data_IF_990328446348
#
_entry.id   IF_990328446348
#
_cell.length_a   1.000
_cell.length_b   1.000
_cell.length_c   1.000
_cell.angle_alpha   90.00
_cell.angle_beta   90.00
_cell.angle_gamma   90.00
#
_symmetry.space_group_name_H-M   'P 1'
#
loop_
_entity.id
_entity.type
_entity.pdbx_description
1 polymer ?
#
# COMPACT_ATOMS: atom_id res chain seq x y z
N UNK A 1 38.07 -22.90 12.71
CA UNK A 1 36.90 -23.88 12.16
C UNK A 1 35.63 -23.24 13.13
N UNK A 2 35.03 -21.74 12.63
CA UNK A 2 33.79 -21.30 13.49
C UNK A 2 32.76 -20.79 12.69
N UNK A 3 31.55 -21.83 13.08
CA UNK A 3 30.52 -21.92 12.99
C UNK A 3 29.72 -21.08 13.47
N UNK A 4 29.60 -19.94 11.53
CA UNK A 4 28.57 -18.76 11.92
C UNK A 4 27.31 -18.62 11.41
N UNK A 5 26.57 -18.75 12.56
CA UNK A 5 24.98 -18.87 12.78
C UNK A 5 24.41 -18.16 11.64
N UNK A 6 23.84 -18.56 10.91
CA UNK A 6 22.85 -18.17 9.49
C UNK A 6 21.34 -17.24 10.48
N UNK A 7 21.69 -16.31 10.68
CA UNK A 7 20.57 -15.04 10.84
C UNK A 7 20.09 -14.90 9.96
N UNK A 8 18.31 -15.85 9.81
CA UNK A 8 17.86 -15.06 9.11
C UNK A 8 17.76 -14.12 9.10
N UNK A 9 16.97 -13.06 7.69
CA UNK A 9 16.64 -11.72 8.06
C UNK A 9 15.36 -11.22 8.93
N UNK A 10 15.70 -10.30 9.53
CA UNK A 10 14.68 -9.33 10.75
C UNK A 10 13.27 -9.36 9.62
N UNK A 11 12.28 -8.99 10.17
CA UNK A 11 11.37 -8.39 9.49
C UNK A 11 11.64 -6.94 8.98
N UNK A 12 12.51 -6.18 9.36
CA UNK A 12 12.84 -5.11 8.96
C UNK A 12 13.69 -4.77 7.64
N UNK A 13 14.24 -5.99 7.52
CA UNK A 13 14.58 -6.31 6.20
C UNK A 13 14.44 -6.87 5.20
N UNK A 14 13.08 -7.64 5.40
CA UNK A 14 12.19 -7.96 4.39
C UNK A 14 11.97 -6.76 4.03
N UNK A 15 11.21 -6.14 4.51
CA UNK A 15 10.96 -4.51 4.01
C UNK A 15 11.78 -3.82 2.83
N UNK A 16 13.26 -4.10 3.65
CA UNK A 16 14.22 -3.40 2.65
C UNK A 16 14.31 -3.97 1.21
N UNK A 17 14.22 -5.28 1.42
CA UNK A 17 14.39 -6.30 0.19
C UNK A 17 13.69 -6.06 -0.56
N UNK A 18 11.93 -6.12 -0.50
CA UNK A 18 10.91 -5.66 -0.96
C UNK A 18 11.17 -4.95 -2.01
N UNK A 19 11.45 -3.35 -0.91
CA UNK A 19 11.55 -1.63 -1.48
C UNK A 19 12.72 -1.59 -1.97
N UNK A 20 13.24 -2.23 -2.51
CA UNK A 20 14.56 -1.72 -3.40
C UNK A 20 15.50 -1.48 -1.95
N UNK A 21 17.07 -1.78 -2.33
CA UNK A 21 18.35 -1.30 -1.37
C UNK A 21 18.21 -0.04 -1.72
N UNK A 22 18.35 0.88 -0.80
CA UNK A 22 18.88 2.42 -0.22
C UNK A 22 18.80 2.48 0.86
N UNK A 23 20.30 2.03 1.16
CA UNK A 23 20.54 2.72 2.38
C UNK A 23 20.94 3.96 2.41
N UNK A 24 20.50 4.63 3.02
CA UNK A 24 21.15 6.25 3.26
C UNK A 24 20.70 6.62 4.85
N UNK A 25 21.90 7.02 5.18
CA UNK A 25 22.18 7.81 6.45
C UNK A 25 21.02 8.35 7.08
N UNK A 26 20.74 8.07 8.58
CA UNK A 26 19.90 8.10 9.23
C UNK A 26 20.43 9.58 9.96
N UNK A 27 20.38 11.04 9.43
CA UNK A 27 20.46 12.03 10.15
C UNK A 27 19.66 12.09 11.23
N UNK A 28 20.06 12.16 12.13
CA UNK A 28 19.49 12.15 13.65
C UNK A 28 18.72 13.81 14.08
N UNK A 29 16.89 13.85 13.70
CA UNK A 29 16.93 15.12 13.72
C UNK A 29 15.40 15.13 14.85
N UNK A 30 15.87 15.17 16.26
CA UNK A 30 14.96 15.28 17.29
C UNK A 30 13.63 15.12 17.09
N UNK A 31 12.80 14.31 17.45
CA UNK A 31 11.02 14.55 17.51
C UNK A 31 10.77 15.59 18.59
N UNK A 32 10.39 16.52 17.54
CA UNK A 32 9.68 18.50 17.85
C UNK A 32 8.36 17.73 17.97
N UNK A 33 7.62 17.65 18.96
CA UNK A 33 6.36 17.40 19.28
C UNK A 33 5.61 18.17 18.54
N UNK A 34 4.77 17.13 17.57
CA UNK A 34 2.90 17.95 16.83
C UNK A 34 3.09 18.54 17.85
N UNK A 35 2.46 19.97 17.51
CA UNK A 35 1.55 21.01 18.19
C UNK A 35 0.49 20.70 17.84
N UNK A 36 -0.41 20.06 18.64
CA UNK A 36 -1.59 19.72 18.13
C UNK A 36 -2.77 21.71 17.90
N UNK A 37 -2.13 22.13 17.22
CA UNK A 37 -2.96 23.02 16.81
C UNK A 37 -4.65 22.46 16.12
N UNK A 38 -5.29 22.30 17.13
CA UNK A 38 -6.94 23.00 16.64
C UNK A 38 -7.12 22.78 14.71
N UNK A 39 -7.30 21.40 14.55
CA UNK A 39 -8.43 21.45 13.46
C UNK A 39 -9.97 21.67 13.54
N UNK A 40 -9.97 22.75 13.76
CA UNK A 40 -11.72 23.52 13.08
C UNK A 40 -11.73 22.80 11.66
N UNK A 41 -12.40 22.02 11.52
CA UNK A 41 -12.45 21.70 9.82
C UNK A 41 -12.87 22.87 9.13
N UNK A 42 -11.83 22.96 8.32
CA UNK A 42 -11.87 23.99 7.55
C UNK A 42 -13.01 23.73 6.31
N UNK A 43 -13.74 24.42 6.13
CA UNK A 43 -14.74 24.10 4.54
C UNK A 43 -14.33 23.89 3.69
N UNK A 44 -14.54 23.51 2.74
CA UNK A 44 -14.23 23.04 1.33
C UNK A 44 -13.96 24.36 0.66
N UNK A 45 -12.57 24.05 0.27
CA UNK A 45 -11.64 25.44 -0.51
C UNK A 45 -11.72 25.23 -1.97
N UNK A 46 -12.62 26.08 -2.81
CA UNK A 46 -12.80 26.05 -4.20
C UNK A 46 -11.87 27.10 -4.77
N UNK A 47 -11.03 26.55 -5.56
CA UNK A 47 -9.94 27.48 -6.64
C UNK A 47 -10.02 28.20 -6.98
N UNK A 48 -11.29 28.16 -7.58
CA UNK A 48 -11.70 28.91 -9.29
C UNK A 48 -11.59 28.08 -10.13
N UNK A 49 -11.00 27.28 -10.15
CA UNK A 49 -10.50 26.93 -11.41
C UNK A 49 -11.30 25.67 -11.61
N UNK A 50 -11.78 24.89 -13.59
CA UNK A 50 -11.89 23.75 -13.27
C UNK A 50 -11.26 23.65 -14.53
N UNK A 51 -10.85 22.13 -14.56
CA UNK A 51 -10.00 21.11 -15.52
C UNK A 51 -11.45 19.94 -15.72
N UNK A 52 -11.16 20.18 -17.06
CA UNK A 52 -12.23 19.14 -17.72
C UNK A 52 -13.59 19.20 -17.40
N UNK A 53 -14.18 20.06 -17.05
CA UNK A 53 -15.87 20.29 -16.53
C UNK A 53 -15.95 20.29 -14.98
N UNK A 54 -14.68 19.33 -14.05
CA UNK A 54 -14.69 19.33 -12.71
C UNK A 54 -14.13 20.26 -12.33
N UNK A 55 -14.75 21.01 -10.71
CA UNK A 55 -14.05 21.89 -10.18
C UNK A 55 -12.94 21.59 -9.65
N UNK A 56 -11.96 22.68 -9.25
CA UNK A 56 -10.67 22.36 -8.51
C UNK A 56 -11.12 23.02 -6.99
N UNK A 57 -9.91 21.67 -6.10
CA UNK A 57 -10.22 22.13 -4.62
C UNK A 57 -8.57 22.22 -3.78
N UNK A 58 -8.78 23.08 -3.11
CA UNK A 58 -7.47 22.75 -2.48
C UNK A 58 -7.65 21.99 -1.01
N UNK A 59 -8.92 21.99 -0.46
CA UNK A 59 -9.83 21.54 0.67
C UNK A 59 -11.08 21.22 0.76
N UNK A 60 -10.90 19.96 0.99
CA UNK A 60 -12.37 19.21 1.27
C UNK A 60 -12.73 18.88 2.53
N UNK A 61 -14.25 19.31 2.68
CA UNK A 61 -14.86 18.91 4.08
C UNK A 61 -16.17 18.08 3.16
N UNK A 62 -16.25 17.03 3.95
CA UNK A 62 -17.33 16.13 3.12
C UNK A 62 -18.78 16.28 2.88
N UNK A 63 -18.58 16.89 4.52
CA UNK A 63 -20.07 17.96 5.05
C UNK A 63 -20.35 18.75 4.45
N UNK A 64 -20.12 19.36 3.49
CA UNK A 64 -20.55 20.56 2.75
C UNK A 64 -20.80 20.20 1.43
N UNK A 65 -20.67 18.94 1.52
CA UNK A 65 -21.20 18.21 -0.28
C UNK A 65 -22.66 17.97 -0.14
N UNK A 66 -23.68 18.30 -1.01
CA UNK A 66 -24.96 17.21 -1.94
C UNK A 66 -24.78 16.52 -1.31
N UNK A 67 -25.65 15.86 -0.55
CA UNK A 67 -25.97 14.43 -0.09
C UNK A 67 -26.90 13.81 -1.29
N UNK A 68 -26.42 12.39 -1.51
CA UNK A 68 -27.65 11.45 -2.24
C UNK A 68 -26.36 11.38 -3.75
N UNK A 69 -25.57 12.14 -3.59
CA UNK A 69 -24.93 12.33 -5.16
C UNK A 69 -23.20 11.63 -5.21
N UNK A 70 -22.66 12.04 -6.66
CA UNK A 70 -21.03 11.35 -6.66
C UNK A 70 -20.79 12.87 -7.07
N UNK A 71 -19.34 12.82 -6.38
CA UNK A 71 -18.95 14.62 -6.61
C UNK A 71 -17.60 14.24 -7.07
N UNK A 72 -16.99 14.88 -8.00
CA UNK A 72 -16.01 14.67 -9.23
C UNK A 72 -14.86 15.71 -8.84
N UNK A 73 -13.95 15.92 -8.10
CA UNK A 73 -12.85 17.23 -8.07
C UNK A 73 -11.48 16.99 -8.69
N UNK A 74 -10.95 18.05 -8.88
CA UNK A 74 -9.20 17.76 -8.60
C UNK A 74 -8.86 18.74 -7.76
N UNK A 75 -7.85 17.92 -6.82
CA UNK A 75 -7.02 18.26 -5.70
C UNK A 75 -6.10 19.03 -6.16
N UNK A 76 -5.60 20.24 -5.86
CA UNK A 76 -4.56 21.00 -6.07
C UNK A 76 -3.75 20.53 -5.19
N UNK A 77 -2.31 19.90 -5.42
CA UNK A 77 -1.39 19.22 -5.10
C UNK A 77 0.06 20.53 -4.64
N UNK A 78 0.93 19.97 -4.72
CA UNK A 78 2.36 20.49 -4.91
C UNK A 78 2.67 21.45 -6.54
N UNK A 79 2.96 22.52 -6.38
CA UNK A 79 3.50 23.02 -7.65
C UNK A 79 4.43 22.43 -8.26
N UNK A 80 4.56 22.44 -9.34
CA UNK A 80 5.53 21.61 -10.39
C UNK A 80 6.64 22.51 -10.73
N UNK A 81 7.77 22.41 -11.07
CA UNK A 81 8.91 23.10 -11.37
C UNK A 81 8.66 24.48 -12.16
N UNK A 82 7.34 24.36 -13.10
CA UNK A 82 7.23 25.47 -14.26
C UNK A 82 6.04 26.23 -13.34
N UNK A 83 5.60 26.19 -12.39
CA UNK A 83 4.65 27.24 -11.28
C UNK A 83 3.25 26.68 -11.59
N UNK A 84 3.15 25.51 -12.40
CA UNK A 84 1.39 24.70 -12.41
C UNK A 84 1.56 23.99 -11.07
N UNK A 85 0.22 23.54 -10.97
CA UNK A 85 0.42 22.24 -9.84
C UNK A 85 -0.12 20.95 -10.09
N UNK A 86 0.12 19.94 -9.87
CA UNK A 86 0.11 18.53 -10.07
C UNK A 86 -1.11 18.65 -9.12
N UNK A 87 -2.36 18.24 -10.29
CA UNK A 87 -3.43 17.95 -9.63
C UNK A 87 -4.00 16.53 -9.44
N UNK A 88 -4.68 16.11 -8.40
CA UNK A 88 -5.48 14.45 -7.87
C UNK A 88 -6.75 14.45 -8.39
N UNK A 89 -7.12 13.44 -9.12
CA UNK A 89 -8.37 12.53 -9.13
C UNK A 89 -8.95 12.52 -7.88
N UNK A 90 -10.29 13.32 -7.47
CA UNK A 90 -10.96 13.03 -6.12
C UNK A 90 -12.54 12.71 -7.03
N UNK A 91 -12.81 11.63 -6.33
CA UNK A 91 -13.96 10.94 -6.19
C UNK A 91 -14.65 10.65 -5.05
N UNK A 92 -15.92 11.37 -4.70
CA UNK A 92 -16.27 11.22 -3.43
C UNK A 92 -17.95 10.96 -3.69
N UNK A 93 -18.77 9.70 -3.26
CA UNK A 93 -20.07 9.57 -3.04
C UNK A 93 -20.35 9.92 -1.67
N UNK A 94 -21.22 11.03 -1.74
CA UNK A 94 -21.78 11.19 -0.52
C UNK A 94 -23.31 10.49 -0.24
N UNK A 95 -23.69 9.63 1.08
CA UNK A 95 -24.50 8.63 0.91
C UNK A 95 -25.89 10.04 1.37
N UNK A 96 -27.11 9.67 1.18
CA UNK A 96 -27.97 10.40 1.76
C UNK A 96 -28.11 10.50 3.28
N UNK A 97 -27.95 9.75 3.77
CA UNK A 97 -27.85 9.01 5.60
C UNK A 97 -26.33 9.71 6.13
N UNK A 98 -26.53 10.42 7.19
CA UNK A 98 -25.34 10.27 7.77
C UNK A 98 -25.20 9.22 8.41
N UNK A 99 -23.65 8.82 8.37
CA UNK A 99 -22.78 7.43 8.54
C UNK A 99 -21.37 7.57 8.06
N UNK A 100 -20.65 6.44 8.56
CA UNK A 100 -18.98 6.45 8.39
C UNK A 100 -18.48 6.99 6.99
N UNK A 101 -17.04 6.97 7.17
CA UNK A 101 -16.44 7.71 5.65
C UNK A 101 -15.21 7.16 6.31
N UNK A 102 -14.56 6.37 4.52
CA UNK A 102 -13.93 5.60 4.47
C UNK A 102 -13.32 6.27 3.04
N UNK A 103 -11.95 6.49 3.64
CA UNK A 103 -10.50 6.79 2.39
C UNK A 103 -10.10 5.40 1.69
N UNK A 104 -10.14 5.27 0.18
CA UNK A 104 -9.58 4.51 -0.60
C UNK A 104 -8.69 5.11 -1.62
N UNK A 105 -7.59 5.07 -1.16
CA UNK A 105 -6.13 5.88 -1.92
C UNK A 105 -5.27 4.39 -2.49
N UNK A 106 -5.37 4.98 -3.85
CA UNK A 106 -4.61 4.27 -4.76
C UNK A 106 -3.37 5.60 -5.88
N UNK A 107 -2.60 4.85 -6.51
CA UNK A 107 -1.63 5.47 -6.70
C UNK A 107 -0.26 6.32 -6.46
N UNK A 108 -0.06 5.94 -5.26
CA UNK A 108 1.05 6.41 -4.10
C UNK A 108 2.23 6.19 -4.88
N UNK A 109 2.00 4.71 -5.94
CA UNK A 109 3.34 4.53 -6.67
C UNK A 109 2.82 4.25 -8.11
N UNK A 110 3.59 5.05 -9.11
CA UNK A 110 2.53 5.33 -10.17
C UNK A 110 2.72 4.41 -11.30
N UNK A 111 3.49 3.05 -11.43
CA UNK A 111 3.51 2.19 -12.24
C UNK A 111 2.39 1.18 -11.25
N UNK A 112 1.40 1.19 -10.16
CA UNK A 112 0.74 0.49 -9.60
C UNK A 112 -0.91 0.77 -9.80
N UNK A 113 -1.42 0.05 -11.13
CA UNK A 113 -2.10 0.54 -11.82
C UNK A 113 -3.81 -0.34 -11.51
N UNK A 114 -3.29 -1.46 -10.99
CA UNK A 114 -4.55 -2.36 -10.78
C UNK A 114 -5.61 -2.00 -9.77
N UNK A 115 -5.10 -1.02 -8.96
CA UNK A 115 -5.63 -0.50 -7.54
C UNK A 115 -6.57 0.72 -8.32
N UNK A 116 -5.68 1.57 -9.19
CA UNK A 116 -6.73 2.69 -9.69
C UNK A 116 -7.84 1.81 -10.25
N UNK A 117 -8.02 1.18 -11.11
CA UNK A 117 -9.03 0.22 -11.78
C UNK A 117 -10.11 -0.31 -10.51
N UNK A 118 -9.65 -1.10 -9.98
CA UNK A 118 -10.14 -1.63 -8.98
C UNK A 118 -11.11 -0.14 -8.12
N UNK A 119 -10.53 0.59 -7.77
CA UNK A 119 -11.19 1.62 -6.87
C UNK A 119 -12.45 2.30 -7.70
N UNK A 120 -11.89 2.74 -9.25
CA UNK A 120 -13.01 3.08 -10.49
C UNK A 120 -14.40 2.16 -10.44
N UNK A 121 -13.55 0.71 -10.32
CA UNK A 121 -14.84 0.27 -10.47
C UNK A 121 -15.95 -0.36 -9.29
N UNK A 122 -15.33 0.34 -7.89
CA UNK A 122 -15.99 0.34 -6.68
C UNK A 122 -17.09 1.34 -6.90
N UNK A 123 -16.71 2.79 -6.89
CA UNK A 123 -17.15 3.88 -7.02
C UNK A 123 -18.38 3.86 -8.18
N UNK A 124 -18.14 3.51 -9.19
CA UNK A 124 -19.01 3.03 -10.43
C UNK A 124 -20.57 2.26 -9.80
N UNK A 125 -19.97 1.17 -8.96
CA UNK A 125 -21.40 0.34 -7.87
C UNK A 125 -22.08 1.14 -6.98
N UNK A 126 -21.47 1.93 -6.46
CA UNK A 126 -22.22 2.91 -5.60
C UNK A 126 -23.50 3.89 -6.04
N UNK A 127 -24.74 3.83 -5.24
CA UNK A 127 -25.95 4.51 -5.70
C UNK A 127 -25.50 5.28 -4.27
N UNK A 128 -25.29 6.62 -4.20
CA UNK A 128 -25.00 7.42 -3.02
C UNK A 128 -26.63 7.75 -2.53
N UNK A 129 -27.84 7.31 -3.59
CA UNK A 129 -29.05 7.82 -3.00
C UNK A 129 -29.67 6.79 -2.07
N UNK A 130 -28.65 5.64 -1.74
CA UNK A 130 -29.20 4.42 -1.25
C UNK A 130 -28.26 4.27 0.44
N UNK A 131 -27.09 5.09 0.12
CA UNK A 131 -25.82 5.17 0.80
C UNK A 131 -26.31 5.81 2.27
N UNK A 132 -25.34 5.04 3.71
CA UNK A 132 -25.12 6.07 4.67
C UNK A 132 -23.26 6.28 4.75
N UNK A 133 -23.35 7.66 5.18
CA UNK A 133 -22.12 8.21 5.18
C UNK A 133 -21.34 8.49 4.15
N UNK A 134 -20.24 8.01 3.79
CA UNK A 134 -19.47 8.95 2.33
C UNK A 134 -18.33 7.59 2.21
N UNK A 135 -17.88 7.52 0.96
CA UNK A 135 -16.65 6.90 0.02
C UNK A 135 -15.88 8.10 -0.43
N UNK A 136 -14.48 8.27 -0.40
CA UNK A 136 -13.59 8.89 -0.41
C UNK A 136 -12.81 8.38 -1.06
N UNK A 137 -12.66 8.46 -2.58
CA UNK A 137 -11.71 8.21 -3.74
C UNK A 137 -10.36 8.80 -3.95
N UNK A 138 -9.09 8.47 -4.17
CA UNK A 138 -7.94 9.16 -4.58
C UNK A 138 -7.38 7.97 -5.38
N UNK A 139 -7.57 8.29 -6.62
CA UNK A 139 -7.49 7.71 -7.38
C UNK A 139 -5.70 7.53 -8.04
N UNK A 140 -4.67 8.90 -7.83
CA UNK A 140 -3.83 9.07 -8.82
C UNK A 140 -2.92 9.98 -8.06
N UNK A 141 -2.34 9.46 -6.71
CA UNK A 141 -1.78 10.49 -5.64
C UNK A 141 -0.27 11.11 -6.14
N UNK A 142 0.60 9.79 -7.09
CA UNK A 142 1.66 10.25 -7.59
C UNK A 142 1.73 10.45 -8.85
N UNK A 143 0.77 11.44 -9.16
CA UNK A 143 0.37 11.83 -10.85
C UNK A 143 1.58 11.73 -11.50
N UNK A 144 2.81 12.79 -10.91
CA UNK A 144 4.05 12.52 -11.96
C UNK A 144 4.75 10.81 -12.31
N UNK A 145 4.76 10.35 -11.13
CA UNK A 145 5.34 9.08 -11.27
C UNK A 145 4.25 7.89 -12.45
N UNK A 146 2.84 8.54 -11.80
CA UNK A 146 1.95 7.43 -13.22
C UNK A 146 2.37 8.23 -14.64
N UNK A 147 2.47 9.45 -15.01
CA UNK A 147 2.90 10.04 -16.34
C UNK A 147 4.47 9.28 -16.34
N UNK A 148 5.05 8.96 -15.83
CA UNK A 148 6.32 8.21 -16.01
C UNK A 148 6.21 6.87 -15.96
N UNK A 149 4.89 6.07 -15.49
CA UNK A 149 4.90 4.53 -15.61
C UNK A 149 6.19 4.50 -14.33
N UNK A 150 6.71 5.32 -13.52
CA UNK A 150 7.58 4.75 -12.57
C UNK A 150 6.63 4.46 -11.07
N UNK A 151 7.42 4.07 -10.13
CA UNK A 151 7.02 3.63 -9.33
C UNK A 151 7.54 4.94 -8.10
N UNK A 152 8.91 5.47 -8.58
CA UNK A 152 9.44 6.53 -7.32
C UNK A 152 8.49 7.83 -7.74
N UNK A 153 8.34 8.92 -7.17
CA UNK A 153 8.76 10.41 -7.39
C UNK A 153 9.52 10.99 -7.90
N UNK A 154 9.29 11.07 -9.71
CA UNK A 154 10.85 11.51 -10.27
C UNK A 154 10.72 13.11 -9.92
N UNK A 155 12.30 13.75 -9.76
CA UNK A 155 12.24 14.88 -9.54
C UNK A 155 12.14 16.19 -8.10
N UNK A 156 12.96 15.27 -7.54
CA UNK A 156 12.64 16.23 -5.72
C UNK A 156 13.24 17.31 -6.19
N UNK A 157 13.70 18.26 -6.96
CA UNK A 157 14.61 19.33 -6.92
C UNK A 157 15.78 19.58 -6.08
N UNK A 158 16.45 18.58 -6.05
CA UNK A 158 18.04 18.22 -6.16
C UNK A 158 18.61 17.84 -7.41
N UNK A 159 18.15 17.49 -8.22
CA UNK A 159 18.72 16.88 -9.43
C UNK A 159 17.69 15.47 -9.85
N UNK A 160 18.64 14.77 -10.24
CA UNK A 160 17.49 13.32 -10.60
C UNK A 160 17.38 12.57 -9.27
N UNK A 161 16.43 13.17 -8.16
CA UNK A 161 16.38 12.18 -7.05
C UNK A 161 15.27 11.52 -7.44
N UNK A 162 14.86 10.36 -7.33
CA UNK A 162 13.67 9.38 -7.15
C UNK A 162 13.15 9.01 -5.24
N UNK A 163 11.82 10.23 -5.39
CA UNK A 163 11.48 10.03 -3.40
C UNK A 163 10.22 8.80 -3.80
N UNK A 164 10.26 7.90 -3.00
CA UNK A 164 9.56 7.24 -3.22
C UNK A 164 8.45 7.96 -1.72
N UNK A 165 7.19 7.85 -2.62
CA UNK A 165 6.08 8.40 -2.16
C UNK A 165 5.29 7.78 -0.71
N UNK A 166 5.74 6.79 -0.34
CA UNK A 166 5.27 5.71 0.67
C UNK A 166 6.25 5.95 1.33
N UNK A 167 6.99 6.71 1.49
CA UNK A 167 7.89 7.27 2.76
C UNK A 167 7.80 8.22 3.69
N UNK A 168 6.59 9.45 2.71
CA UNK A 168 6.81 10.62 3.16
C UNK A 168 5.54 11.35 4.18
N UNK A 169 4.83 9.97 3.87
CA UNK A 169 3.47 10.33 4.63
C UNK A 169 3.84 10.32 6.63
N UNK A 170 3.23 11.34 7.05
CA UNK A 170 1.73 12.12 6.55
C UNK A 170 2.40 13.17 5.93
N UNK A 171 3.69 13.35 5.83
CA UNK A 171 3.94 14.74 5.03
C UNK A 171 3.83 16.36 6.03
N UNK A 172 4.47 16.84 5.06
CA UNK A 172 4.76 18.30 5.68
C UNK A 172 4.43 19.53 4.32
N UNK A 173 3.18 20.28 4.73
CA UNK A 173 2.82 21.47 3.91
C UNK A 173 4.19 22.29 3.08
N UNK A 174 5.40 22.41 4.25
CA UNK A 174 6.46 23.11 4.27
C UNK A 174 7.78 22.43 4.44
N UNK A 175 7.47 21.04 4.34
CA UNK A 175 8.41 20.22 4.04
C UNK A 175 9.77 20.33 2.90
N UNK A 176 10.77 19.79 2.68
CA UNK A 176 11.87 19.91 2.12
C UNK A 176 11.65 19.82 0.82
N UNK A 177 11.13 18.63 0.51
CA UNK A 177 10.59 18.29 -0.97
C UNK A 177 9.06 18.15 -1.26
N UNK A 178 8.96 18.06 -2.89
CA UNK A 178 7.71 18.30 -3.17
C UNK A 178 6.96 17.24 -3.07
N UNK A 179 7.38 15.89 -2.79
CA UNK A 179 6.35 15.10 -2.08
C UNK A 179 6.25 14.84 -1.00
N UNK A 180 7.16 15.12 0.04
CA UNK A 180 6.48 15.33 1.22
C UNK A 180 5.36 16.66 1.75
N UNK A 181 5.67 17.42 0.82
CA UNK A 181 4.81 18.89 0.54
C UNK A 181 3.42 17.99 0.01
N UNK A 182 3.55 17.56 -0.97
CA UNK A 182 2.51 16.63 -1.25
C UNK A 182 1.36 16.06 -0.50
N UNK A 183 2.48 15.09 -0.13
CA UNK A 183 1.56 14.57 1.10
C UNK A 183 1.18 14.80 2.20
N UNK A 184 1.75 16.33 2.61
CA UNK A 184 1.07 16.88 3.64
C UNK A 184 -0.45 18.02 3.56
N UNK A 185 0.18 18.18 2.01
CA UNK A 185 -1.25 18.91 1.84
C UNK A 185 -2.60 17.89 1.47
N UNK A 186 -2.29 16.84 0.92
CA UNK A 186 -3.56 15.47 0.47
C UNK A 186 -3.77 15.39 1.99
N UNK A 187 -3.05 14.71 3.05
CA UNK A 187 -3.23 14.05 4.43
C UNK A 187 -3.92 15.07 5.56
N UNK A 188 -3.37 16.17 5.13
CA UNK A 188 -4.23 17.48 6.26
C UNK A 188 -5.30 18.13 5.87
N UNK A 189 -4.94 17.99 4.31
CA UNK A 189 -6.91 18.96 3.72
C UNK A 189 -7.67 17.87 2.90
N UNK A 190 -7.30 16.95 3.03
CA UNK A 190 -7.87 15.98 2.25
C UNK A 190 -8.63 14.87 2.67
N UNK A 191 -7.35 13.74 3.48
CA UNK A 191 -7.91 12.43 3.66
C UNK A 191 -8.05 12.79 4.91
N UNK A 192 -7.22 12.90 5.86
CA UNK A 192 -7.74 12.90 7.59
C UNK A 192 -8.84 13.54 8.12
N UNK A 193 -9.23 14.79 7.66
CA UNK A 193 -10.56 15.67 7.73
C UNK A 193 -11.88 14.38 7.60
N UNK A 194 -11.82 13.83 6.30
CA UNK A 194 -12.87 12.73 5.83
C UNK A 194 -12.92 11.33 5.88
N UNK A 195 -12.30 11.07 6.81
CA UNK A 195 -11.63 9.39 7.09
C UNK A 195 -11.98 9.43 8.37
N UNK A 196 -13.04 8.18 9.06
CA UNK A 196 -13.21 7.11 10.10
C UNK A 196 -12.28 6.28 9.98
N UNK A 197 -11.62 5.37 8.41
CA UNK A 197 -11.53 4.30 7.97
C UNK A 197 -10.88 4.35 6.49
N UNK A 198 -9.66 3.42 6.85
CA UNK A 198 -8.96 3.60 5.37
C UNK A 198 -8.39 2.44 4.83
N UNK A 199 -8.03 2.74 3.70
CA UNK A 199 -7.56 1.56 2.76
C UNK A 199 -7.05 2.26 1.51
N UNK A 200 -5.07 1.93 1.70
CA UNK A 200 -4.16 2.11 0.99
C UNK A 200 -3.57 1.61 0.03
N UNK A 201 -4.34 1.21 -0.84
CA UNK A 201 -4.04 0.06 -2.51
C UNK A 201 -3.47 -0.01 -3.27
N UNK A 202 -2.39 -1.40 -3.46
CA UNK A 202 -0.69 -0.83 -3.94
C UNK A 202 -0.83 -2.26 -4.69
N UNK A 203 0.08 -3.03 -5.32
CA UNK A 203 0.40 -4.12 -6.14
C UNK A 203 2.00 -4.31 -5.59
N UNK A 204 2.39 -5.36 -5.80
CA UNK A 204 4.06 -5.97 -5.68
C UNK A 204 4.86 -4.36 -6.50
N UNK A 205 5.79 -4.58 -6.18
CA UNK A 205 6.86 -3.66 -6.46
C UNK A 205 7.24 -3.45 -7.85
N UNK A 206 7.99 -2.93 -8.83
CA UNK A 206 8.49 -3.13 -10.22
C UNK A 206 9.37 -4.75 -10.25
N UNK A 207 8.83 -5.46 -10.68
CA UNK A 207 9.83 -6.39 -11.24
C UNK A 207 9.40 -7.39 -9.81
N UNK A 208 8.11 -7.68 -9.55
CA UNK A 208 7.68 -8.71 -8.85
C UNK A 208 6.72 -8.73 -8.48
N UNK A 209 5.66 -9.84 -8.78
CA UNK A 209 4.32 -10.17 -8.58
C UNK A 209 4.19 -10.94 -7.15
N UNK A 210 2.99 -10.09 -6.41
CA UNK A 210 2.27 -10.96 -5.61
C UNK A 210 1.06 -11.58 -5.45
N UNK A 211 0.61 -12.34 -4.33
CA UNK A 211 -0.67 -12.83 -4.18
C UNK A 211 -1.48 -12.03 -3.91
N UNK A 212 -2.75 -12.21 -4.33
CA UNK A 212 -4.27 -11.11 -3.57
C UNK A 212 -3.36 -11.30 -1.93
N UNK A 213 -2.91 -9.86 -1.12
CA UNK A 213 -2.75 -10.24 0.20
C UNK A 213 -2.64 -8.75 0.54
N UNK A 214 -2.83 -8.67 2.09
CA UNK A 214 -2.74 -7.40 2.29
C UNK A 214 -1.28 -7.64 3.93
N UNK A 215 -0.66 -6.26 3.88
CA UNK A 215 0.00 -5.94 4.95
C UNK A 215 -0.95 -5.32 6.00
N UNK A 216 -1.17 -5.52 7.30
CA UNK A 216 -2.70 -5.65 8.02
C UNK A 216 -1.74 -5.47 9.46
N UNK A 217 -2.08 -4.36 10.43
CA UNK A 217 -1.62 -4.63 11.63
C UNK A 217 -3.06 -5.22 12.46
N UNK A 218 -2.77 -6.90 12.52
CA UNK A 218 -3.73 -7.77 13.20
C UNK A 218 -4.20 -8.03 14.50
N UNK A 219 -3.16 -7.09 14.94
CA UNK A 219 -3.74 -6.94 16.82
C UNK A 219 -4.62 -5.90 17.07
N UNK A 220 -4.84 -4.88 15.55
CA UNK A 220 -5.86 -4.01 16.39
C UNK A 220 -7.11 -4.58 15.45
N UNK A 221 -8.06 -4.72 16.71
CA UNK A 221 -9.26 -5.24 16.17
C UNK A 221 -10.16 -4.67 14.93
N UNK A 222 -10.08 -3.21 14.41
CA UNK A 222 -10.93 -2.92 13.17
C UNK A 222 -10.58 -2.59 12.22
N UNK A 223 -9.13 -3.46 12.09
CA UNK A 223 -8.37 -3.27 11.07
C UNK A 223 -7.98 -5.18 10.77
N UNK A 224 -8.64 -5.90 11.69
CA UNK A 224 -8.46 -7.43 11.70
C UNK A 224 -10.01 -7.42 10.88
N UNK A 225 -10.98 -6.63 11.51
CA UNK A 225 -12.09 -6.75 11.08
C UNK A 225 -12.37 -6.66 9.67
N UNK A 226 -11.59 -5.43 9.27
CA UNK A 226 -11.83 -5.09 7.54
C UNK A 226 -11.09 -6.22 6.91
N UNK A 227 -9.66 -6.02 7.23
CA UNK A 227 -8.74 -7.13 6.46
C UNK A 227 -9.32 -8.73 6.12
N UNK A 228 -9.99 -9.01 6.89
CA UNK A 228 -10.57 -10.64 7.08
C UNK A 228 -12.13 -10.59 6.10
N UNK A 229 -12.42 -9.27 5.80
CA UNK A 229 -13.60 -9.15 5.13
C UNK A 229 -13.19 -9.53 3.24
N UNK A 230 -12.05 -9.97 3.42
CA UNK A 230 -11.62 -9.84 1.42
C UNK A 230 -11.34 -11.75 0.78
N UNK A 231 -11.96 -12.18 -0.03
CA UNK A 231 -11.84 -13.17 -0.33
C UNK A 231 -10.40 -13.29 -1.72
N UNK A 232 -9.40 -13.01 0.05
CA UNK A 232 -8.04 -13.41 -0.64
C UNK A 232 -7.72 -14.16 -0.89
N UNK A 233 -5.92 -14.31 -0.69
CA UNK A 233 -5.21 -15.79 -0.19
C UNK A 233 -4.22 -15.33 0.99
N UNK A 234 -4.29 -14.44 0.88
CA UNK A 234 -2.87 -14.46 2.23
C UNK A 234 -3.06 -12.88 3.17
N UNK A 235 -2.95 -12.94 4.19
CA UNK A 235 -2.59 -11.25 5.14
C UNK A 235 -0.88 -11.26 6.10
N UNK A 236 -0.05 -10.44 5.49
CA UNK A 236 1.04 -10.54 6.54
C UNK A 236 0.78 -9.45 7.71
N UNK A 237 0.82 -10.37 8.86
CA UNK A 237 0.45 -9.64 10.01
C UNK A 237 1.37 -8.91 10.47
N UNK A 238 2.08 -7.19 10.07
CA UNK A 238 2.82 -6.58 9.84
C UNK A 238 2.71 -5.00 11.06
N UNK A 239 3.41 -4.79 11.75
CA UNK A 239 3.45 -3.33 11.52
C UNK A 239 3.73 -2.19 11.11
N UNK A 240 2.73 -1.33 10.54
CA UNK A 240 2.83 -0.66 10.15
C UNK A 240 4.71 -0.02 9.70
N UNK A 241 4.73 0.66 8.71
CA UNK A 241 6.04 1.54 8.92
C UNK A 241 6.06 2.58 8.98
N UNK A 242 7.07 3.19 9.73
CA UNK A 242 6.82 5.09 9.77
C UNK A 242 7.18 5.84 7.71
N UNK A 243 6.37 6.47 8.23
CA UNK A 243 6.02 6.94 6.53
C UNK A 243 5.33 6.79 5.30
N UNK A 244 4.67 5.52 5.55
CA UNK A 244 3.74 4.90 4.69
C UNK A 244 2.43 5.19 5.21
N UNK A 245 1.20 5.24 4.22
CA UNK A 245 -0.04 6.23 4.52
C UNK A 245 -0.83 5.54 5.23
N UNK A 246 -1.13 3.94 5.39
CA UNK A 246 -1.50 3.21 5.99
C UNK A 246 -1.14 3.52 7.81
N UNK A 247 -0.23 3.45 8.26
CA UNK A 247 1.00 4.18 9.44
C UNK A 247 0.26 5.40 9.47
N UNK A 248 0.49 6.30 8.60
CA UNK A 248 0.34 7.79 8.84
C UNK A 248 -1.62 7.61 9.38
N UNK A 249 -2.02 7.27 8.89
CA UNK A 249 -3.77 7.08 9.30
C UNK A 249 -3.45 6.00 10.65
N UNK A 250 -3.67 5.13 11.08
CA UNK A 250 -3.36 4.53 12.03
C UNK A 250 -2.57 5.47 13.57
N UNK A 251 -1.48 6.29 13.35
CA UNK A 251 -0.85 7.00 13.93
C UNK A 251 -1.92 8.52 14.59
N UNK A 252 -2.96 8.29 13.57
CA UNK A 252 -3.76 9.79 14.13
C UNK A 252 -5.27 9.36 14.46
N UNK A 253 -5.47 7.79 14.93
CA UNK A 253 -5.94 6.82 15.14
C UNK A 253 -7.28 6.75 14.45
N UNK A 254 -6.86 6.28 13.10
CA UNK A 254 -7.82 6.05 11.59
C UNK A 254 -7.36 4.36 11.51
N UNK A 255 -8.14 3.56 11.78
CA UNK A 255 -8.11 2.10 11.13
C UNK A 255 -7.68 2.08 9.90
N UNK A 256 -6.36 1.44 9.38
CA UNK A 256 -6.03 1.40 8.09
C UNK A 256 -5.30 0.30 8.03
N UNK A 257 -5.29 -0.31 6.40
CA UNK A 257 -4.65 -1.26 6.12
C UNK A 257 -4.41 -1.33 4.64
N UNK A 258 -3.00 -1.90 3.90
CA UNK A 258 -2.78 -1.86 2.60
C UNK A 258 -3.30 -3.04 1.98
N UNK A 259 -4.04 -2.98 1.24
CA UNK A 259 -4.16 -4.21 0.08
C UNK A 259 -3.83 -4.10 -1.34
N UNK A 260 -2.95 -5.49 -1.66
CA UNK A 260 -2.20 -5.44 -2.39
C UNK A 260 -2.04 -6.34 -3.85
N UNK A 261 -2.40 -5.98 -4.63
CA UNK A 261 -2.88 -5.81 -5.73
C UNK A 261 -2.31 -6.91 -7.02
N UNK A 262 -1.53 -8.32 -7.21
CA UNK A 262 -0.52 -8.94 -7.99
C UNK A 262 0.45 -7.83 -8.71
N UNK A 263 0.60 -7.87 -9.64
CA UNK A 263 2.41 -7.00 -10.15
C UNK A 263 1.72 -5.27 -10.69
N UNK A 264 2.57 -4.78 -10.55
CA UNK A 264 2.82 -3.50 -11.08
C UNK A 264 2.45 -3.60 -12.67
N UNK A 265 2.35 -2.04 -13.62
CA UNK A 265 2.57 -1.98 -15.18
C UNK A 265 1.73 -2.88 -15.54
N UNK A 266 0.41 -3.89 -14.58
CA UNK A 266 -0.26 -4.30 -15.54
C UNK A 266 -2.28 -3.74 -14.72
N UNK A 267 -3.24 -4.48 -15.71
CA UNK A 267 -4.37 -4.20 -15.03
C UNK A 267 -4.73 -5.92 -14.92
N UNK A 268 -4.73 -6.32 -13.61
CA UNK A 268 -5.20 -7.76 -13.10
C UNK A 268 -6.29 -8.21 -12.86
N UNK A 269 -6.64 -8.62 -14.18
CA UNK A 269 -8.44 -9.23 -14.30
C UNK A 269 -9.13 -10.08 -13.87
N UNK A 270 -8.05 -10.89 -13.25
CA UNK A 270 -8.28 -11.84 -12.38
C UNK A 270 -8.06 -11.19 -10.60
N UNK A 271 -7.31 -10.77 -10.59
CA UNK A 271 -7.68 -10.19 -8.74
C UNK A 271 -8.30 -8.95 -8.30
N UNK A 272 -8.15 -7.94 -9.59
CA UNK A 272 -9.45 -6.68 -9.15
C UNK A 272 -10.46 -7.41 -8.73
N UNK A 273 -11.74 -8.26 -9.26
CA UNK A 273 -12.78 -8.35 -8.50
C UNK A 273 -12.99 -8.95 -6.93
N UNK A 274 -11.45 -9.73 -6.92
CA UNK A 274 -11.44 -9.94 -5.39
C UNK A 274 -11.54 -8.61 -4.26
N UNK A 275 -10.77 -7.47 -4.93
CA UNK A 275 -10.64 -6.87 -4.18
C UNK A 275 -11.86 -5.46 -4.32
N UNK A 276 -12.41 -5.68 -5.05
CA UNK A 276 -13.74 -4.62 -5.18
C UNK A 276 -14.87 -5.91 -4.56
N UNK A 277 -15.02 -6.86 -4.65
CA UNK A 277 -15.87 -7.62 -4.03
C UNK A 277 -15.66 -7.55 -2.05
N UNK A 278 -14.56 -7.30 -1.69
CA UNK A 278 -13.74 -7.13 -0.29
C UNK A 278 -14.19 -5.78 -0.16
N UNK A 279 -13.84 -4.94 -0.70
CA UNK A 279 -14.26 -3.26 -0.52
C UNK A 279 -15.54 -3.26 -0.26
N UNK A 280 -16.04 -4.07 -1.26
CA UNK A 280 -18.06 -3.83 -0.98
C UNK A 280 -18.54 -4.30 0.39
N UNK A 281 -17.51 -5.61 0.77
CA UNK A 281 -17.91 -6.22 2.20
C UNK A 281 -17.60 -5.39 3.44
N UNK A 282 -16.34 -4.36 3.28
CA UNK A 282 -15.76 -3.56 4.31
C UNK A 282 -17.22 -2.25 4.08
N UNK A 283 -17.66 -1.98 3.31
CA UNK A 283 -18.71 -1.02 3.52
C UNK A 283 -19.90 -1.26 3.81
N UNK A 284 -20.37 -2.38 3.51
CA UNK A 284 -21.40 -3.28 4.17
C UNK A 284 -21.41 -3.59 5.58
N UNK A 285 -19.95 -3.99 5.93
CA UNK A 285 -19.47 -4.15 7.77
C UNK A 285 -19.79 -3.03 8.05
N UNK A 286 -19.66 -1.50 7.43
CA UNK A 286 -19.66 -0.90 8.44
C UNK A 286 -20.93 0.26 8.40
N UNK A 287 -21.89 -0.67 7.98
CA UNK A 287 -23.22 0.66 7.27
C UNK A 287 -23.57 1.43 6.59
N UNK A 288 -21.97 2.22 5.25
CA UNK A 288 -21.95 2.54 4.35
C UNK A 288 -22.99 2.41 2.83
N UNK A 289 -23.32 1.08 2.78
CA UNK A 289 -24.04 -0.03 2.12
C UNK A 289 -25.04 -0.74 2.45
N UNK A 290 -25.99 -1.45 2.09
CA UNK A 290 -27.08 -2.47 2.57
C UNK A 290 -26.36 -3.29 1.33
N UNK A 291 -27.02 -4.74 2.00
CA UNK A 291 -26.80 -5.84 1.04
C UNK A 291 -26.33 -7.18 1.89
N UNK A 292 -26.24 -8.26 1.06
CA UNK A 292 -25.44 -9.35 1.44
C UNK A 292 -24.16 -9.26 1.59
N UNK A 293 -23.04 -9.72 2.88
CA UNK A 293 -21.64 -10.21 2.44
C UNK A 293 -21.16 -11.17 1.67
N UNK A 294 -20.28 -10.41 0.67
CA UNK A 294 -20.10 -11.72 -0.48
C UNK A 294 -19.08 -13.03 0.27
N UNK A 295 -18.18 -13.13 -0.36
CA UNK A 295 -16.89 -13.88 0.34
C UNK A 295 -15.82 -13.29 0.86
N UNK A 296 -15.30 -13.94 1.75
CA UNK A 296 -14.38 -13.66 2.50
C UNK A 296 -13.22 -14.24 2.77
N UNK A 297 -11.93 -13.60 3.89
CA UNK A 297 -11.50 -15.42 3.81
C UNK A 297 -11.57 -16.23 5.06
N UNK A 298 -12.80 -15.84 5.29
CA UNK A 298 -13.24 -17.21 5.91
C UNK A 298 -13.58 -18.30 5.05
N UNK A 299 -14.04 -18.09 3.25
CA UNK A 299 -14.19 -18.78 2.58
C UNK A 299 -13.19 -19.13 1.85
N UNK A 300 -12.32 -18.50 1.52
CA UNK A 300 -10.69 -18.67 0.57
C UNK A 300 -9.90 -19.51 1.71
N UNK A 301 -10.39 -19.42 3.14
CA UNK A 301 -9.19 -20.49 3.94
C UNK A 301 -8.04 -19.57 3.81
N UNK A 302 -7.76 -18.29 4.29
CA UNK A 302 -6.79 -17.18 4.23
C UNK A 302 -5.82 -17.76 5.28
N UNK A 303 -4.42 -17.76 5.01
CA UNK A 303 -3.33 -17.74 5.43
C UNK A 303 -2.90 -16.34 5.93
N UNK A 304 -2.75 -16.50 7.60
CA UNK A 304 -2.31 -15.45 8.04
C UNK A 304 -0.88 -15.58 8.75
N UNK A 305 0.03 -15.18 8.02
CA UNK A 305 1.78 -15.18 8.88
C UNK A 305 1.84 -13.62 9.18
N UNK A 306 3.17 -13.83 10.47
CA UNK A 306 3.27 -12.83 11.02
C UNK A 306 5.32 -12.35 10.71
N UNK A 307 5.79 -13.45 9.84
CA UNK A 307 7.27 -13.13 9.35
C UNK A 307 6.88 -13.52 7.75
N UNK A 308 8.01 -12.84 6.66
CA UNK A 308 8.14 -13.22 5.84
C UNK A 308 9.64 -13.26 5.56
N UNK A 309 10.17 -14.78 4.59
CA UNK A 309 11.89 -14.95 4.28
C UNK A 309 11.82 -14.41 2.86
N UNK A 310 12.79 -13.65 2.67
CA UNK A 310 13.08 -12.78 1.29
C UNK A 310 14.42 -14.47 0.78
N UNK A 311 14.21 -14.70 -0.45
CA UNK A 311 15.16 -15.50 -0.85
C UNK A 311 15.81 -14.32 -2.01
N UNK A 312 17.13 -14.01 -2.31
CA UNK A 312 17.91 -12.91 -2.55
C UNK A 312 19.00 -13.25 -3.25
N UNK A 313 19.15 -13.08 -4.19
CA UNK A 313 20.05 -13.22 -5.67
C UNK A 313 21.51 -13.36 -5.09
N UNK A 314 22.01 -14.19 -5.25
CA UNK A 314 23.90 -14.02 -4.85
C UNK A 314 24.84 -13.53 -6.09
N UNK A 315 24.16 -13.43 -7.31
CA UNK A 315 24.49 -13.60 -7.99
C UNK A 315 24.19 -12.64 -9.98
N UNK A 316 24.58 -12.63 -10.47
CA UNK A 316 23.48 -11.42 -11.40
C UNK A 316 23.11 -13.15 -12.99
N UNK A 317 22.18 -12.93 -13.55
CA UNK A 317 22.08 -13.83 -14.39
C UNK A 317 20.41 -13.68 -14.52
N UNK A 318 20.08 -14.71 -15.77
CA UNK A 318 18.40 -14.92 -15.79
C UNK A 318 18.04 -16.06 -14.83
N UNK A 319 16.77 -15.67 -14.27
CA UNK A 319 15.84 -16.38 -13.31
C UNK A 319 15.18 -17.53 -13.79
N UNK A 320 15.06 -18.19 -13.23
CA UNK A 320 14.15 -19.90 -13.49
C UNK A 320 13.37 -19.88 -12.29
N UNK A 321 12.20 -19.31 -12.04
CA UNK A 321 11.64 -19.92 -10.60
C UNK A 321 11.11 -21.26 -10.82
N UNK A 322 11.06 -22.09 -9.45
CA UNK A 322 10.69 -23.60 -9.64
C UNK A 322 9.58 -23.78 -8.89
N UNK A 323 9.03 -22.44 -8.72
CA UNK A 323 7.76 -22.02 -7.45
C UNK A 323 7.10 -21.09 -8.23
N UNK A 324 5.38 -21.20 -7.94
CA UNK A 324 4.59 -19.61 -8.24
C UNK A 324 3.62 -19.24 -6.82
N UNK A 325 3.34 -18.63 -7.15
CA UNK A 325 2.45 -17.85 -5.83
C UNK A 325 1.62 -18.93 -5.45
N UNK A 326 1.17 -18.61 -3.97
CA UNK A 326 0.08 -19.81 -2.83
C UNK A 326 1.39 -21.10 -2.82
N UNK A 327 2.26 -21.63 -3.73
CA UNK A 327 2.84 -22.60 -3.50
C UNK A 327 3.16 -22.84 -1.80
N UNK A 328 2.85 -23.84 -1.44
CA UNK A 328 3.82 -24.34 -0.10
C UNK A 328 5.28 -24.92 -0.30
N UNK A 329 6.19 -24.39 0.62
CA UNK A 329 7.26 -24.24 0.20
C UNK A 329 7.92 -25.12 1.88
N UNK A 330 8.84 -26.05 1.77
CA UNK A 330 9.59 -26.53 2.83
C UNK A 330 11.07 -25.56 3.32
N UNK A 331 11.48 -25.48 4.02
CA UNK A 331 12.86 -25.15 4.83
C UNK A 331 14.16 -26.24 3.66
N UNK A 332 14.61 -25.55 3.40
CA UNK A 332 15.91 -26.20 2.24
C UNK A 332 15.07 -26.83 0.21
N UNK A 333 14.05 -26.23 0.45
CA UNK A 333 13.35 -26.74 -0.87
C UNK A 333 13.94 -25.18 -1.66
N UNK A 334 14.05 -26.20 -3.05
CA UNK A 334 14.81 -25.35 -4.37
C UNK A 334 13.21 -24.92 -4.69
N UNK A 335 13.80 -23.70 -4.83
CA UNK A 335 12.76 -22.36 -5.15
C UNK A 335 13.02 -21.78 -6.45
N UNK A 336 14.42 -21.23 -7.21
CA UNK A 336 15.00 -20.53 -7.85
C UNK A 336 16.22 -21.05 -8.66
N UNK A 337 16.35 -21.04 -9.69
CA UNK A 337 17.74 -21.12 -10.80
C UNK A 337 18.20 -20.20 -11.40
N UNK A 338 19.55 -19.74 -11.18
CA UNK A 338 20.12 -18.76 -12.32
C UNK A 338 20.98 -19.69 -12.85
N UNK A 339 20.92 -18.54 -14.09
CA UNK A 339 21.95 -18.97 -15.35
C UNK A 339 22.66 -17.63 -15.94
N UNK A 340 23.77 -17.62 -16.25
CA UNK A 340 24.53 -17.00 -16.99
C UNK A 340 24.02 -16.63 -18.72
N UNK A 341 24.82 -15.69 -19.15
CA UNK A 341 24.06 -15.67 -20.71
C UNK A 341 24.11 -17.21 -21.43
N UNK A 342 25.54 -17.81 -21.07
CA UNK A 342 25.90 -19.25 -21.69
C UNK A 342 24.83 -20.41 -21.55
N UNK A 343 23.95 -19.98 -20.63
CA UNK A 343 22.91 -21.00 -19.72
C UNK A 343 23.70 -21.72 -19.14
N UNK A 344 24.79 -21.67 -18.59
CA UNK A 344 25.47 -22.28 -17.46
C UNK A 344 24.96 -22.22 -16.11
N UNK A 345 24.59 -22.82 -14.94
CA UNK A 345 23.71 -22.36 -13.75
C UNK A 345 24.92 -21.84 -12.89
N UNK A 346 24.71 -20.83 -12.41
CA UNK A 346 25.67 -20.05 -11.59
C UNK A 346 25.04 -19.67 -10.22
N UNK A 347 23.97 -20.30 -10.15
CA UNK A 347 23.44 -20.03 -8.53
C UNK A 347 21.58 -21.52 -8.74
N UNK A 348 22.36 -22.20 -7.32
CA UNK A 348 20.36 -22.19 -7.01
C UNK A 348 19.94 -21.86 -5.41
N UNK A 349 18.61 -21.32 -5.41
CA UNK A 349 18.15 -21.05 -4.30
C UNK A 349 17.18 -21.83 -3.42
N UNK A 350 17.15 -21.98 -2.27
CA UNK A 350 16.38 -22.76 -1.61
C UNK A 350 15.68 -21.75 -0.29
N UNK A 351 14.16 -21.59 -0.25
CA UNK A 351 13.62 -21.42 0.83
C UNK A 351 14.47 -21.67 2.36
N UNK A 352 14.79 -21.03 2.56
CA UNK A 352 15.34 -20.92 4.19
C UNK A 352 14.25 -21.72 5.42
N UNK A 353 12.89 -21.15 4.80
CA UNK A 353 11.61 -21.41 6.07
C UNK A 353 10.30 -22.02 5.02
N UNK A 354 9.86 -22.88 6.27
CA UNK A 354 8.35 -23.59 5.80
C UNK A 354 7.37 -22.48 5.84
N UNK A 355 6.64 -22.58 4.75
CA UNK A 355 5.52 -22.00 4.61
C UNK A 355 5.03 -21.65 3.11
N UNK A 356 4.39 -19.88 3.15
CA UNK A 356 3.44 -19.95 1.60
C UNK A 356 4.55 -19.24 0.52
N UNK A 357 4.94 -19.31 -0.56
CA UNK A 357 4.93 -18.08 -1.61
C UNK A 357 3.68 -16.89 -1.84
N UNK A 358 4.61 -16.11 -1.56
CA UNK A 358 3.69 -14.31 -1.36
C UNK A 358 4.02 -13.77 -2.18
N UNK A 359 5.23 -13.86 -2.80
CA UNK A 359 5.98 -13.22 -3.69
C UNK A 359 6.87 -13.49 -5.05
N UNK A 360 6.86 -13.79 -5.95
CA UNK A 360 7.48 -14.03 -6.73
C UNK A 360 8.34 -13.03 -8.19
N UNK A 361 10.01 -12.84 -8.08
CA UNK A 361 10.28 -12.04 -9.14
C UNK A 361 9.45 -12.56 -11.11
N UNK A 362 9.04 -11.32 -11.48
CA UNK A 362 8.88 -11.54 -12.68
C UNK A 362 9.48 -10.96 -13.86
N UNK A 363 10.51 -10.41 -13.36
CA UNK A 363 11.51 -9.89 -14.64
C UNK A 363 12.68 -11.35 -14.17
N UNK A 364 12.93 -11.49 -16.06
CA UNK A 364 13.18 -12.21 -15.83
C UNK A 364 15.06 -12.78 -15.84
N UNK A 365 15.64 -10.95 -15.07
CA UNK A 365 16.86 -11.19 -15.07
C UNK A 365 17.09 -10.73 -13.61
N UNK A 366 17.78 -10.96 -12.96
CA UNK A 366 18.47 -10.21 -11.67
C UNK A 366 19.97 -9.91 -10.92
N UNK A 367 20.27 -9.23 -10.84
CA UNK A 367 21.46 -9.09 -10.01
C UNK A 367 21.90 -9.32 -8.59
N UNK A 368 23.22 -9.24 -8.27
CA UNK A 368 22.87 -9.62 -6.22
C UNK A 368 22.10 -8.49 -5.62
N UNK A 369 21.52 -9.27 -4.57
CA UNK A 369 20.64 -8.81 -4.02
C UNK A 369 19.44 -8.23 -4.07
N UNK A 370 18.88 -8.41 -5.62
CA UNK A 370 17.50 -8.58 -5.82
C UNK A 370 16.67 -10.14 -4.79
N UNK A 371 15.68 -9.41 -4.62
CA UNK A 371 14.32 -10.64 -4.14
C UNK A 371 14.47 -11.18 -5.39
N UNK A 372 13.85 -12.72 -5.42
CA UNK A 372 13.57 -13.63 -6.51
C UNK A 372 12.38 -14.17 -5.73
N UNK A 373 12.47 -14.46 -4.46
CA UNK A 373 11.04 -15.59 -3.80
C UNK A 373 10.97 -14.74 -2.42
N UNK A 374 9.66 -14.42 -2.27
CA UNK A 374 9.18 -14.03 -0.57
C UNK A 374 8.31 -15.46 -0.14
N UNK A 375 8.42 -16.09 1.03
CA UNK A 375 8.26 -16.74 1.35
C UNK A 375 7.33 -16.31 3.11
N UNK A 376 5.67 -16.48 3.12
CA UNK A 376 5.21 -15.95 3.94
C UNK A 376 5.30 -17.29 5.32
N UNK A 377 5.28 -17.28 6.51
CA UNK A 377 5.36 -17.59 7.59
C UNK A 377 4.86 -17.40 8.59
N UNK A 378 4.80 -18.12 9.67
CA UNK A 378 4.90 -17.98 11.27
C UNK A 378 6.07 -18.09 12.17
N UNK A 379 6.87 -17.22 12.87
CA UNK A 379 7.40 -17.70 13.48
C UNK A 379 6.70 -17.30 14.73
N UNK A 380 7.09 -18.44 15.21
CA UNK A 380 7.07 -18.70 16.80
C UNK A 380 7.68 -17.01 17.67
N UNK A 381 7.32 -16.79 18.83
CA UNK A 381 7.09 -15.86 19.39
C UNK A 381 8.33 -16.10 19.86
N UNK A 382 9.57 -15.28 20.21
CA UNK A 382 11.00 -15.89 21.04
C UNK A 382 10.69 -16.38 22.13
N UNK A 383 10.91 -17.26 22.79
CA UNK A 383 10.52 -17.90 24.00
C UNK A 383 10.78 -17.01 25.02
N UNK A 384 10.25 -16.32 25.92
CA UNK A 384 10.64 -16.19 27.28
C UNK A 384 11.85 -17.09 27.70
N UNK A 385 12.94 -16.60 27.99
CA UNK A 385 14.44 -17.08 28.10
C UNK A 385 13.65 -17.02 29.23
N UNK A 386 13.64 -18.28 30.11
CA UNK A 386 13.56 -18.83 31.81
C UNK A 386 14.39 -18.51 32.49
N UNK A 387 14.57 -16.96 32.85
CA UNK A 387 16.00 -16.84 33.86
C UNK A 387 15.75 -17.55 34.85
N UNK A 388 16.05 -18.46 34.84
CA UNK A 388 16.57 -19.59 35.93
C UNK A 388 17.01 -18.56 36.60
N UNK A 389 16.28 -18.08 37.89
CA UNK A 389 17.24 -17.28 39.05
C UNK A 389 18.21 -18.42 39.77
N UNK A 390 19.88 -18.23 39.59
CA UNK A 390 20.80 -18.68 41.00
C UNK A 390 20.63 -18.37 42.13
#
# INVERSE_FOLDING_TARGET
MSDESREGLDRRDFMVAAVGASAALAANSGAQGADQTNTASRGTVYTGDMIDGKKVISALNIDDLEPGKKHLFYFQGVQMVTGQHWYVSVMVAKGARPGKRIALVSGVHGDEISPVRTLQTVMDQLDPAAMSGAVLAILDVSRPAIEGMARRWPNSGRGIDLIDMNREWPGNENGPTAPSRHAGLLFNRLLRPNADYAMDFHTGTTGMDVTAFHLARMDLPEVRAMAELFPIDQIFDNPAYPGILAGAFIDVGIPAFTPEIGASRILDHSMIPLFVEGTMNVLKHHGIIAGQMGRTGKETGIFIGNSAHAVLATNGGFVELLVKLNDKVEAGQRVAVQRNTFGEVVAEYTSGVTGEVTACRNDATSEPGNMLVAVLYNRAPPDLIDTIPE
#
